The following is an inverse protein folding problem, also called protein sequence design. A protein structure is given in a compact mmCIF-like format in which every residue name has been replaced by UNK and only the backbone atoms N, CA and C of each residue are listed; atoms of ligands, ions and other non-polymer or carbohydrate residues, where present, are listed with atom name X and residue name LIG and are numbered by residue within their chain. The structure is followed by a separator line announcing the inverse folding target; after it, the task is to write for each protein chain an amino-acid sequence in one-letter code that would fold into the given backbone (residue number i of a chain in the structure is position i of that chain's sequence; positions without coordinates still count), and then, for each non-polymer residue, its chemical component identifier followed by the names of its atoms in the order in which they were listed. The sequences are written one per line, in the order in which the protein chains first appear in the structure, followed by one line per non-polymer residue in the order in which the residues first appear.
data_IF_195908604237
#
_entry.id   IF_195908604237
#
_cell.length_a   1.000
_cell.length_b   1.000
_cell.length_c   1.000
_cell.angle_alpha   90.00
_cell.angle_beta   90.00
_cell.angle_gamma   90.00
#
_symmetry.space_group_name_H-M   'P 1'
#
loop_
_entity.id
_entity.type
_entity.pdbx_description
1 polymer ?
#
# COMPACT_ATOMS: atom_id res chain seq x y z
N UNK A 1 5.85 -18.93 -4.40
CA UNK A 1 5.43 -19.16 -5.26
C UNK A 1 5.52 -18.14 -6.94
N UNK A 2 5.21 -18.88 -7.79
CA UNK A 2 5.65 -18.22 -8.68
C UNK A 2 4.74 -16.73 -8.56
N UNK A 3 5.62 -15.50 -9.12
CA UNK A 3 5.17 -14.25 -9.28
C UNK A 3 4.30 -13.94 -10.34
N UNK A 4 2.98 -13.95 -10.11
CA UNK A 4 2.09 -14.06 -11.85
C UNK A 4 2.69 -12.97 -13.00
N UNK A 5 2.25 -13.43 -13.95
CA UNK A 5 3.05 -13.03 -15.00
C UNK A 5 1.74 -11.71 -15.37
N UNK A 6 1.91 -10.60 -14.94
CA UNK A 6 1.22 -9.19 -15.41
C UNK A 6 1.26 -8.73 -16.80
N UNK A 7 0.01 -8.12 -17.21
CA UNK A 7 0.60 -7.69 -18.66
C UNK A 7 1.21 -6.77 -18.82
N UNK A 8 1.74 -5.95 -20.17
CA UNK A 8 2.45 -5.37 -20.15
C UNK A 8 1.55 -3.56 -19.86
N UNK A 9 0.81 -3.52 -20.38
CA UNK A 9 -0.29 -2.20 -20.22
C UNK A 9 -0.56 -1.98 -18.74
N UNK A 10 -0.72 -3.06 -18.18
CA UNK A 10 -0.97 -3.11 -16.41
C UNK A 10 0.22 -2.91 -15.72
N UNK A 11 1.31 -2.77 -15.58
CA UNK A 11 3.12 -2.62 -15.84
C UNK A 11 2.56 -1.29 -16.35
N UNK A 12 2.47 -0.26 -17.28
CA UNK A 12 2.25 0.81 -17.74
C UNK A 12 1.27 1.92 -16.50
N UNK A 13 0.31 1.32 -16.56
CA UNK A 13 -0.89 1.74 -15.53
C UNK A 13 0.02 1.96 -14.38
N UNK A 14 1.00 0.74 -13.48
CA UNK A 14 1.48 1.02 -12.11
C UNK A 14 2.25 2.18 -12.19
N UNK A 15 2.84 2.29 -13.46
CA UNK A 15 4.16 3.49 -13.38
C UNK A 15 2.93 4.69 -13.36
N UNK A 16 2.27 5.36 -14.43
CA UNK A 16 1.43 6.34 -13.63
C UNK A 16 0.63 6.76 -13.00
N UNK A 17 -0.26 5.52 -12.31
CA UNK A 17 -0.77 5.66 -10.99
C UNK A 17 0.44 5.73 -9.70
N UNK A 18 1.75 5.48 -9.70
CA UNK A 18 2.67 5.89 -9.31
C UNK A 18 3.03 7.40 -8.99
N UNK A 19 3.28 7.78 -10.05
CA UNK A 19 3.32 9.10 -10.54
C UNK A 19 2.45 10.33 -10.02
N UNK A 20 0.77 10.17 -9.91
CA UNK A 20 0.07 10.64 -9.81
C UNK A 20 0.02 10.63 -7.90
N UNK A 21 0.27 9.10 -7.46
CA UNK A 21 0.17 8.83 -5.74
C UNK A 21 1.55 9.81 -5.26
N UNK A 22 2.85 9.87 -5.88
CA UNK A 22 4.00 10.93 -5.10
C UNK A 22 3.70 12.11 -5.64
N UNK A 23 3.05 12.44 -6.87
CA UNK A 23 2.06 13.96 -6.63
C UNK A 23 1.67 14.03 -5.55
N UNK A 24 0.60 13.68 -5.41
CA UNK A 24 -0.48 13.70 -4.21
C UNK A 24 0.39 13.80 -2.80
N UNK A 25 1.27 12.76 -2.50
CA UNK A 25 1.85 12.75 -1.30
C UNK A 25 2.85 13.89 -1.29
N UNK A 26 3.23 14.62 -2.24
CA UNK A 26 4.29 15.86 -1.64
C UNK A 26 2.88 17.36 -2.03
N UNK A 27 2.29 16.80 -2.67
CA UNK A 27 0.95 18.16 -1.94
C UNK A 27 0.41 17.93 -1.11
N UNK A 28 -0.30 16.85 -0.23
CA UNK A 28 -1.01 16.98 0.47
C UNK A 28 0.04 16.72 2.23
N UNK A 29 1.46 16.36 1.97
CA UNK A 29 2.53 15.91 2.68
C UNK A 29 1.77 14.74 3.77
N UNK A 30 0.72 13.54 3.16
CA UNK A 30 0.46 12.56 3.51
C UNK A 30 1.27 10.96 3.56
N UNK A 31 2.45 11.67 3.77
CA UNK A 31 3.69 10.22 2.99
C UNK A 31 3.11 9.36 4.74
N UNK A 32 3.31 9.73 6.10
CA UNK A 32 3.30 9.26 7.32
C UNK A 32 1.74 7.92 7.31
N UNK A 33 0.54 8.43 6.87
CA UNK A 33 -0.42 7.90 7.03
C UNK A 33 -0.55 6.66 6.01
N UNK A 34 0.02 7.72 4.68
CA UNK A 34 0.31 6.30 3.43
C UNK A 34 0.71 5.27 4.08
N UNK A 35 2.09 5.13 4.51
CA UNK A 35 2.60 4.26 5.13
C UNK A 35 1.82 3.35 5.98
N UNK A 36 1.51 4.06 6.99
CA UNK A 36 0.65 3.47 8.20
C UNK A 36 -0.55 2.65 7.38
N UNK A 37 -1.51 3.07 6.88
CA UNK A 37 -2.36 2.18 5.54
C UNK A 37 -1.56 1.34 5.15
N UNK A 38 -0.58 1.01 4.52
CA UNK A 38 0.17 -0.23 3.90
C UNK A 38 0.49 -1.36 4.96
N UNK A 39 0.79 -0.77 6.14
CA UNK A 39 1.48 -1.41 7.22
C UNK A 39 -0.02 -2.44 7.91
N UNK A 40 -0.98 -1.20 7.91
CA UNK A 40 -1.95 -2.46 8.60
C UNK A 40 -2.86 -2.71 7.55
N UNK A 41 -2.93 -2.71 6.72
CA UNK A 41 -3.30 -3.66 5.43
C UNK A 41 -2.77 -5.02 5.10
N UNK A 42 -0.72 -4.83 5.48
CA UNK A 42 -0.14 -6.21 5.26
C UNK A 42 -0.49 -7.20 6.57
N UNK A 43 -0.39 -6.20 7.74
CA UNK A 43 -0.66 -6.53 9.07
C UNK A 43 -1.61 -7.84 9.64
N UNK A 44 -2.88 -7.59 9.12
CA UNK A 44 -3.45 -8.55 9.25
C UNK A 44 -3.67 -10.19 9.13
N UNK A 45 -2.27 -10.17 8.09
CA UNK A 45 -1.89 -11.65 7.52
C UNK A 45 -1.85 -12.78 8.63
N UNK A 46 -2.71 -13.84 8.91
CA UNK A 46 -2.11 -14.73 9.80
C UNK A 46 -1.69 -16.38 8.49
N UNK A 47 -0.20 -16.68 9.10
CA UNK A 47 0.44 -17.56 8.55
C UNK A 47 -0.20 -18.75 8.80
N UNK A 48 -1.30 -19.36 9.61
CA UNK A 48 -1.88 -20.29 10.06
C UNK A 48 -3.24 -20.75 9.38
N UNK A 49 -3.85 -19.70 9.22
CA UNK A 49 -5.15 -19.87 8.63
C UNK A 49 -4.71 -19.72 7.08
N UNK A 50 -3.75 -18.60 6.88
CA UNK A 50 -3.91 -18.07 5.05
C UNK A 50 -4.43 -17.07 4.96
N UNK A 51 -4.92 -16.07 6.12
CA UNK A 51 -5.93 -15.11 5.45
C UNK A 51 -5.38 -13.78 6.20
N UNK A 52 -6.14 -12.87 5.48
CA UNK A 52 -5.75 -11.19 5.92
C UNK A 52 -4.63 -11.25 4.75
N UNK A 53 -4.01 -10.42 5.05
CA UNK A 53 -2.91 -9.85 4.50
C UNK A 53 -2.75 -8.70 3.36
N UNK A 54 -2.12 -8.00 2.76
CA UNK A 54 -2.26 -7.02 1.75
C UNK A 54 -2.39 -7.13 0.27
N UNK A 55 -4.02 -7.45 0.77
CA UNK A 55 -5.20 -7.44 -0.08
C UNK A 55 -6.52 -6.48 -0.74
N UNK A 56 -6.21 -5.64 0.22
CA UNK A 56 -7.04 -4.13 0.13
C UNK A 56 -8.16 -4.20 0.82
N UNK A 57 -7.96 -4.83 1.57
CA UNK A 57 -9.98 -5.22 2.64
C UNK A 57 -10.22 -4.42 3.62
N UNK A 58 -8.20 -3.56 4.11
CA UNK A 58 -8.01 -2.31 4.88
C UNK A 58 -9.42 -1.23 4.31
N UNK A 59 -10.09 -1.24 2.90
CA UNK A 59 -10.96 -0.14 2.70
C UNK A 59 -12.27 -0.50 3.22
N UNK A 60 -12.45 -1.77 3.85
CA UNK A 60 -14.05 -2.42 3.82
C UNK A 60 -14.23 -0.97 5.32
N UNK A 61 -15.79 -0.99 5.60
CA UNK A 61 -16.09 0.09 6.64
C UNK A 61 -16.05 -0.96 7.93
N UNK A 62 -16.24 -2.09 8.07
CA UNK A 62 -15.82 -3.45 8.75
C UNK A 62 -14.22 -2.87 9.98
N UNK A 63 -12.92 -3.12 8.45
CA UNK A 63 -11.75 -3.03 8.97
C UNK A 63 -11.38 -1.47 9.09
N UNK A 64 -11.60 -0.54 8.41
CA UNK A 64 -11.16 1.11 9.17
C UNK A 64 -12.03 1.57 10.20
N UNK A 65 -12.85 0.63 10.69
CA UNK A 65 -13.54 0.84 11.79
C UNK A 65 -13.04 0.11 13.17
N UNK A 66 -12.10 -0.55 12.63
CA UNK A 66 -11.48 -1.08 13.44
C UNK A 66 -10.47 0.44 14.61
N UNK A 67 -10.46 0.25 15.78
CA UNK A 67 -10.09 1.09 17.32
C UNK A 67 -8.49 0.96 16.74
N UNK A 68 -7.63 0.01 15.81
CA UNK A 68 -6.20 0.28 15.27
C UNK A 68 -6.24 0.92 13.82
N UNK A 69 -7.04 0.95 13.21
CA UNK A 69 -7.08 1.08 12.23
C UNK A 69 -7.91 3.34 11.86
N UNK A 70 -7.97 3.71 13.00
CA UNK A 70 -8.33 5.05 13.53
C UNK A 70 -7.90 5.97 12.88
N UNK A 71 -8.51 6.86 11.89
CA UNK A 71 -7.85 7.47 11.19
C UNK A 71 -7.64 7.25 9.40
N UNK A 72 -7.34 5.81 9.47
CA UNK A 72 -7.22 5.46 7.97
C UNK A 72 -7.92 5.89 7.05
N UNK A 73 -9.37 6.20 7.36
CA UNK A 73 -10.39 6.33 6.13
C UNK A 73 -9.62 7.61 5.03
N UNK A 74 -9.19 8.54 5.64
CA UNK A 74 -8.12 9.74 5.14
C UNK A 74 -7.11 9.41 4.28
N UNK A 75 -6.41 8.39 4.56
CA UNK A 75 -5.53 7.66 3.84
C UNK A 75 -6.34 7.00 2.47
N UNK A 76 -7.33 6.11 2.62
CA UNK A 76 -8.14 5.36 1.87
C UNK A 76 -8.75 6.68 0.83
N UNK A 77 -9.00 7.67 0.98
CA UNK A 77 -10.06 8.50 0.56
C UNK A 77 -8.75 9.49 -0.60
N UNK A 78 -7.69 9.55 -0.37
CA UNK A 78 -6.76 9.90 -1.26
C UNK A 78 -5.84 8.86 -2.05
N UNK A 79 -6.07 7.84 -1.66
CA UNK A 79 -6.04 6.43 -2.50
C UNK A 79 -7.45 6.57 -3.77
N UNK A 80 -8.15 6.76 -3.14
CA UNK A 80 -9.46 6.85 -3.75
C UNK A 80 -9.34 7.64 -5.20
N UNK A 81 -8.66 9.02 -5.01
CA UNK A 81 -8.70 10.10 -5.95
C UNK A 81 -8.00 9.33 -6.94
N UNK A 82 -6.19 8.52 -6.58
CA UNK A 82 -5.67 7.99 -7.83
C UNK A 82 -6.25 6.64 -8.33
N UNK A 83 -6.95 6.30 -7.63
CA UNK A 83 -7.70 4.88 -7.88
C UNK A 83 -8.44 4.77 -9.08
N UNK A 84 -9.60 6.37 -9.33
CA UNK A 84 -10.37 7.04 -10.21
C UNK A 84 -9.92 7.09 -11.27
N UNK A 85 -8.35 7.66 -11.55
CA UNK A 85 -7.85 7.50 -12.55
C UNK A 85 -7.28 6.78 -12.98
N UNK A 86 -7.27 5.41 -12.34
CA UNK A 86 -6.65 4.43 -13.11
C UNK A 86 -7.29 2.64 -12.40
N UNK A 87 -8.48 2.89 -13.44
CA UNK A 87 -8.96 1.47 -12.59
C UNK A 87 -9.05 0.13 -12.82
N UNK A 88 -8.02 0.53 -14.11
CA UNK A 88 -7.25 -1.06 -14.29
C UNK A 88 -6.95 -1.46 -13.30
N UNK A 89 -5.78 -0.32 -12.00
CA UNK A 89 -5.15 -0.77 -11.02
C UNK A 89 -5.66 -2.05 -9.87
N UNK A 90 -5.89 -2.84 -8.79
CA UNK A 90 -6.31 -3.23 -7.98
C UNK A 90 -5.61 -2.53 -6.75
N UNK A 91 -6.34 -2.26 -5.76
CA UNK A 91 -6.13 -1.67 -4.40
C UNK A 91 -5.21 -2.63 -3.42
N UNK A 92 -4.60 -3.42 -3.31
CA UNK A 92 -3.45 -4.10 -3.17
C UNK A 92 -2.38 -3.33 -3.70
N UNK A 93 -2.59 -3.59 -4.81
CA UNK A 93 -1.17 -2.94 -5.57
C UNK A 93 -1.19 -1.47 -5.42
N UNK A 94 -2.20 -0.43 -5.30
CA UNK A 94 -2.31 0.64 -4.64
C UNK A 94 -1.95 0.66 -3.63
N UNK A 95 -1.99 0.05 -2.59
CA UNK A 95 -1.73 0.77 -1.11
C UNK A 95 -0.45 -0.07 -0.89
N UNK A 96 0.07 -0.83 -1.31
CA UNK A 96 1.27 -1.94 -0.71
C UNK A 96 3.02 -1.14 -2.25
N UNK A 97 2.44 -0.15 -3.05
CA UNK A 97 3.06 0.25 -3.62
C UNK A 97 4.57 0.57 -3.35
N UNK A 98 5.44 -0.64 -3.15
CA UNK A 98 7.15 -0.34 -2.89
C UNK A 98 7.72 1.15 -2.98
N UNK A 99 7.61 1.51 -3.72
CA UNK A 99 8.46 2.90 -4.03
C UNK A 99 7.70 4.26 -4.05
N UNK A 100 6.29 4.19 -2.97
CA UNK A 100 5.74 4.90 -2.39
C UNK A 100 6.72 5.10 -1.16
N UNK A 101 6.66 4.68 -0.27
CA UNK A 101 7.74 4.17 0.91
C UNK A 101 9.63 4.41 1.13
N UNK A 102 9.83 4.21 -0.41
CA UNK A 102 11.39 4.06 0.08
C UNK A 102 11.74 5.15 -1.05
N UNK A 103 11.49 6.10 -1.73
CA UNK A 103 11.93 6.96 -2.12
C UNK A 103 12.32 8.45 -1.67
N UNK A 104 10.94 9.67 -1.61
CA UNK A 104 10.96 10.03 -2.36
C UNK A 104 10.53 11.72 -1.09
N UNK A 105 10.52 11.22 0.37
CA UNK A 105 10.04 12.05 1.39
C UNK A 105 11.78 12.04 2.20
N UNK A 106 11.94 12.94 2.63
CA UNK A 106 13.31 12.84 3.66
C UNK A 106 12.76 12.34 5.32
N UNK A 107 12.40 11.55 5.05
CA UNK A 107 11.64 10.55 6.30
C UNK A 107 13.14 9.37 6.11
N UNK A 108 13.82 10.01 6.76
CA UNK A 108 15.34 9.27 7.29
C UNK A 108 14.88 7.92 7.33
N UNK A 109 16.01 7.45 6.87
CA UNK A 109 17.03 5.82 7.19
C UNK A 109 16.49 5.00 7.72
N UNK A 110 15.72 5.63 9.34
CA UNK A 110 15.23 4.39 9.87
C UNK A 110 13.73 3.91 9.66
N UNK A 111 12.85 4.35 8.76
CA UNK A 111 11.54 4.42 8.23
C UNK A 111 11.67 3.24 7.08
N UNK A 112 12.90 3.72 6.25
CA UNK A 112 12.95 2.44 5.07
C UNK A 112 13.27 1.24 5.78
N UNK A 113 14.25 0.99 7.18
CA UNK A 113 14.75 -0.06 7.63
C UNK A 113 13.51 -0.87 8.42
N UNK A 114 13.20 0.34 8.81
CA UNK A 114 11.50 -0.28 9.24
C UNK A 114 10.66 -1.09 8.32
N UNK A 115 10.35 -0.35 7.26
CA UNK A 115 9.11 -0.86 6.42
C UNK A 115 9.84 -1.85 5.45
N UNK A 116 11.67 -2.23 5.40
CA UNK A 116 12.10 -3.57 4.34
C UNK A 116 12.30 -4.65 5.52
N UNK A 117 12.37 -4.11 6.84
CA UNK A 117 12.58 -5.55 7.94
C UNK A 117 11.17 -5.99 8.26
N UNK A 118 10.15 -5.23 8.54
CA UNK A 118 8.80 -5.81 8.39
C UNK A 118 7.97 -6.13 7.41
N UNK A 119 7.94 -5.40 6.56
CA UNK A 119 7.15 -5.78 4.90
C UNK A 119 7.44 -6.53 4.90
N UNK A 120 9.18 -6.57 3.95
CA UNK A 120 9.38 -7.33 2.95
C UNK A 120 10.22 -8.64 3.48
N UNK A 121 10.32 -8.52 4.71
CA UNK A 121 11.36 -9.82 6.11
C UNK A 121 10.76 -10.61 6.33
N UNK A 122 9.42 -9.65 7.24
CA UNK A 122 8.18 -11.03 7.58
C UNK A 122 7.24 -11.43 7.02
N UNK A 123 6.53 -9.98 6.40
CA UNK A 123 5.80 -10.62 5.06
C UNK A 123 6.43 -10.78 3.86
N UNK A 124 6.56 -12.10 3.65
CA UNK A 124 6.94 -12.64 2.56
C UNK A 124 5.82 -12.33 1.16
N UNK A 125 6.24 -11.21 0.43
CA UNK A 125 5.79 -10.65 -0.47
C UNK A 125 6.03 -11.60 -1.67
N UNK A 126 6.44 -12.87 -1.57
CA UNK A 126 7.14 -13.95 -2.34
C UNK A 126 5.71 -15.05 -2.14
N UNK A 127 4.65 -14.82 -1.09
CA UNK A 127 3.51 -15.42 -1.03
C UNK A 127 2.07 -15.02 -1.11
N UNK A 128 2.13 -14.14 -1.79
CA UNK A 128 0.49 -13.84 -2.32
C UNK A 128 0.69 -13.67 -3.92
#
# INVERSE_FOLDING_TARGET
MALPVVDTEYLKEIEKARRDLRALIANRNCAPIMLRLAWHDAGTYDVSTKTGGPNGSIRNQEEYSHGSNNGLKKAIDFCEEVKSKHPKITYADLYQNRRLYCMDVGVTTMVKRLYLTCVVKHFNFSRC
#
